data_IF_093690048155
#
_entry.id   IF_093690048155
#
_cell.length_a   1.000
_cell.length_b   1.000
_cell.length_c   1.000
_cell.angle_alpha   90.00
_cell.angle_beta   90.00
_cell.angle_gamma   90.00
#
_symmetry.space_group_name_H-M   'P 1'
#
loop_
_entity.id
_entity.type
_entity.pdbx_description
1 polymer ?
#
# COMPACT_ATOMS: atom_id res chain seq x y z
N UNK A 1 24.26 24.69 40.06
CA UNK A 1 23.75 23.46 39.23
C UNK A 1 23.13 23.81 37.80
N UNK A 2 23.81 23.92 37.00
CA UNK A 2 23.42 24.02 35.58
C UNK A 2 23.24 22.92 34.63
N UNK A 3 22.19 22.97 34.11
CA UNK A 3 21.62 21.42 33.36
C UNK A 3 22.41 21.92 31.80
N UNK A 4 22.84 20.49 31.86
CA UNK A 4 23.75 20.41 29.90
C UNK A 4 22.58 19.88 29.68
N UNK A 5 21.84 20.60 28.51
CA UNK A 5 21.28 20.29 27.50
C UNK A 5 21.75 20.51 26.02
N UNK A 6 22.16 19.29 25.55
CA UNK A 6 23.14 19.36 23.96
C UNK A 6 21.78 20.43 22.69
N UNK A 7 21.51 21.14 22.55
CA UNK A 7 20.62 21.49 21.41
C UNK A 7 21.61 20.87 20.65
N UNK A 8 20.86 20.32 19.80
CA UNK A 8 21.72 19.54 18.43
C UNK A 8 21.90 20.62 17.32
N UNK A 9 22.96 21.70 17.41
CA UNK A 9 22.78 22.61 16.17
C UNK A 9 23.25 22.27 14.71
N UNK A 10 21.35 22.69 14.15
CA UNK A 10 21.43 23.05 12.32
C UNK A 10 23.07 23.67 12.08
N UNK A 11 23.47 22.13 11.11
CA UNK A 11 24.69 22.59 10.14
C UNK A 11 25.11 24.03 9.66
N UNK A 12 23.48 24.17 9.10
CA UNK A 12 23.67 25.52 8.47
C UNK A 12 22.99 27.03 9.28
N UNK A 13 23.47 27.14 10.43
CA UNK A 13 23.05 28.28 11.32
C UNK A 13 23.72 29.43 10.55
N UNK A 14 23.28 30.60 9.50
CA UNK A 14 24.10 31.93 9.09
C UNK A 14 23.72 32.97 10.34
N UNK A 15 24.74 33.64 10.94
CA UNK A 15 24.13 34.58 11.50
C UNK A 15 24.42 35.64 10.83
N UNK A 16 23.90 36.66 10.58
CA UNK A 16 24.27 37.96 9.80
C UNK A 16 24.10 38.71 10.37
N UNK A 17 24.82 40.36 10.57
CA UNK A 17 24.41 41.81 11.23
C UNK A 17 24.48 42.62 9.77
N UNK A 18 22.65 43.01 9.93
CA UNK A 18 22.70 44.54 9.19
C UNK A 18 21.46 45.39 9.56
N UNK A 19 22.30 46.45 9.93
CA UNK A 19 22.05 48.01 10.44
C UNK A 19 21.87 47.77 12.29
N UNK A 20 22.85 47.69 12.73
CA UNK A 20 22.86 47.26 14.01
C UNK A 20 21.69 46.44 14.79
N UNK A 21 20.66 45.77 13.74
CA UNK A 21 20.05 44.58 14.24
C UNK A 21 20.47 43.43 14.37
N UNK A 22 20.60 42.68 15.32
CA UNK A 22 20.71 41.41 15.66
C UNK A 22 19.02 40.54 14.94
N UNK A 23 19.29 40.65 13.43
CA UNK A 23 18.24 39.35 12.93
C UNK A 23 18.26 38.09 12.67
N UNK A 24 17.60 37.07 13.74
CA UNK A 24 17.67 35.80 13.21
C UNK A 24 16.87 35.14 12.40
N UNK A 25 17.47 35.09 11.68
CA UNK A 25 16.93 33.99 10.16
C UNK A 25 17.27 32.52 10.33
N UNK A 26 16.24 32.37 10.82
CA UNK A 26 15.84 30.99 11.04
C UNK A 26 15.24 30.13 9.82
N UNK A 27 16.81 29.60 8.68
CA UNK A 27 16.27 29.47 7.87
C UNK A 27 15.22 28.03 7.46
N UNK A 28 14.57 27.78 6.70
CA UNK A 28 13.09 27.14 7.01
C UNK A 28 13.72 25.40 6.41
N UNK A 29 14.79 24.87 6.93
CA UNK A 29 15.10 23.71 6.25
C UNK A 29 14.78 22.56 7.13
N UNK A 30 13.58 22.90 7.97
CA UNK A 30 13.00 22.01 8.60
C UNK A 30 11.61 21.48 8.10
N UNK A 31 11.01 22.54 6.70
CA UNK A 31 10.23 21.89 6.15
C UNK A 31 10.53 20.49 5.45
N UNK A 32 10.34 19.52 5.14
CA UNK A 32 10.83 18.24 4.53
C UNK A 32 10.92 18.85 2.69
N UNK A 33 11.97 18.86 2.11
CA UNK A 33 12.09 18.55 0.94
C UNK A 33 10.51 17.80 0.30
N UNK A 34 9.58 18.39 -0.31
CA UNK A 34 8.67 17.90 -1.16
C UNK A 34 8.97 16.66 -1.66
N UNK A 35 8.72 15.90 -0.99
CA UNK A 35 8.24 14.16 -2.04
C UNK A 35 7.79 14.52 -3.38
N UNK A 36 8.91 14.97 -4.08
CA UNK A 36 8.06 15.19 -5.87
C UNK A 36 7.98 13.40 -6.13
N UNK A 37 6.78 13.19 -6.52
CA UNK A 37 6.46 11.85 -6.71
C UNK A 37 6.62 11.87 -8.73
N UNK A 38 7.51 10.52 -8.82
CA UNK A 38 7.67 10.74 -10.31
C UNK A 38 6.80 10.08 -10.95
N UNK A 39 5.87 10.67 -11.34
CA UNK A 39 4.41 10.21 -11.85
C UNK A 39 4.75 9.35 -13.29
N UNK A 40 5.68 9.17 -13.80
CA UNK A 40 6.10 7.99 -14.86
C UNK A 40 6.06 6.81 -14.62
N UNK A 41 7.16 6.57 -12.79
CA UNK A 41 7.49 5.35 -12.15
C UNK A 41 5.90 5.22 -11.71
N UNK A 42 5.07 6.04 -10.81
CA UNK A 42 3.48 5.72 -10.25
C UNK A 42 2.66 5.28 -11.52
N UNK A 43 2.69 6.05 -12.79
CA UNK A 43 1.57 5.04 -13.39
C UNK A 43 1.49 3.49 -13.91
N UNK A 44 3.04 4.30 -14.77
CA UNK A 44 3.58 2.34 -15.24
C UNK A 44 3.34 1.51 -14.12
N UNK A 45 3.98 1.45 -13.25
CA UNK A 45 4.13 0.47 -11.94
C UNK A 45 3.14 0.36 -11.22
N UNK A 46 1.94 1.12 -11.96
CA UNK A 46 0.64 1.26 -10.68
C UNK A 46 -0.15 0.06 -12.21
N UNK A 47 0.21 0.55 -13.39
CA UNK A 47 -0.45 -0.40 -14.57
C UNK A 47 -0.39 -2.13 -14.84
N UNK A 48 1.01 -2.08 -14.49
CA UNK A 48 1.70 -3.62 -14.72
C UNK A 48 1.23 -4.16 -13.88
N UNK A 49 1.78 -3.38 -12.30
CA UNK A 49 1.26 -4.05 -11.27
C UNK A 49 -0.53 -4.44 -10.80
N UNK A 50 -1.39 -3.46 -11.70
CA UNK A 50 -2.89 -3.96 -12.10
C UNK A 50 -3.08 -5.31 -12.51
N UNK A 51 -2.27 -5.14 -13.50
CA UNK A 51 -2.78 -6.75 -14.96
C UNK A 51 -2.37 -7.68 -13.85
N UNK A 52 -0.92 -7.75 -13.04
CA UNK A 52 -0.52 -8.68 -12.18
C UNK A 52 -1.59 -8.79 -11.09
N UNK A 53 -2.01 -7.73 -10.41
CA UNK A 53 -2.92 -8.26 -9.29
C UNK A 53 -4.77 -8.76 -9.73
N UNK A 54 -5.12 -8.45 -10.86
CA UNK A 54 -6.25 -9.20 -11.46
C UNK A 54 -5.90 -10.38 -11.96
N UNK A 55 -4.86 -11.10 -12.40
CA UNK A 55 -4.59 -12.42 -12.63
C UNK A 55 -4.09 -13.36 -11.29
N UNK A 56 -3.31 -12.48 -10.51
CA UNK A 56 -3.23 -13.13 -9.18
C UNK A 56 -4.61 -12.94 -8.55
N UNK A 57 -5.21 -12.52 -8.52
CA UNK A 57 -6.69 -12.50 -7.78
C UNK A 57 -7.56 -13.77 -8.44
N UNK A 58 -7.56 -13.83 -9.78
CA UNK A 58 -7.96 -15.31 -10.10
C UNK A 58 -7.35 -16.54 -9.50
N UNK A 59 -5.85 -16.59 -9.84
CA UNK A 59 -5.45 -17.42 -8.84
C UNK A 59 -5.60 -17.78 -7.58
N UNK A 60 -5.42 -16.48 -6.52
CA UNK A 60 -5.28 -16.93 -5.12
C UNK A 60 -7.18 -17.32 -4.64
N UNK A 61 -7.76 -15.83 -4.97
CA UNK A 61 -8.81 -16.84 -4.77
C UNK A 61 -10.15 -17.75 -5.44
N UNK A 62 -9.63 -17.55 -6.86
CA UNK A 62 -10.68 -18.41 -7.74
C UNK A 62 -10.11 -19.58 -7.88
N UNK A 63 -8.42 -20.11 -7.61
CA UNK A 63 -8.14 -21.31 -7.76
C UNK A 63 -8.19 -22.11 -6.11
N UNK A 64 -6.74 -21.14 -5.19
CA UNK A 64 -6.44 -22.37 -4.49
C UNK A 64 -6.95 -21.64 -3.34
N UNK A 65 -7.72 -20.79 -2.78
CA UNK A 65 -8.36 -20.48 -1.89
C UNK A 65 -10.10 -20.81 -1.68
N UNK A 66 -10.68 -20.83 -3.34
CA UNK A 66 -11.95 -21.31 -3.47
C UNK A 66 -12.84 -21.97 -2.58
N UNK A 67 -11.90 -23.27 -2.59
CA UNK A 67 -12.57 -23.96 -1.69
C UNK A 67 -12.92 -24.17 -0.50
N UNK A 68 -11.74 -23.89 0.03
CA UNK A 68 -11.57 -23.46 1.90
C UNK A 68 -12.76 -21.80 2.21
N UNK A 69 -12.76 -20.84 0.93
CA UNK A 69 -13.37 -19.91 1.49
C UNK A 69 -14.89 -20.28 1.64
N UNK A 70 -14.97 -21.22 0.56
CA UNK A 70 -16.52 -21.43 0.24
C UNK A 70 -17.14 -22.40 1.65
N UNK A 71 -16.35 -23.51 1.90
CA UNK A 71 -16.44 -24.09 3.26
C UNK A 71 -16.75 -23.74 4.29
N UNK A 72 -16.25 -22.26 4.69
CA UNK A 72 -16.05 -21.12 5.71
C UNK A 72 -17.33 -20.16 5.49
N UNK A 73 -17.95 -20.21 4.19
CA UNK A 73 -18.97 -19.01 4.17
C UNK A 73 -19.88 -19.38 5.26
N UNK A 74 -20.56 -17.54 5.57
CA UNK A 74 -20.96 -17.41 6.90
C UNK A 74 -22.99 -17.78 6.34
N UNK A 75 -24.02 -17.40 7.09
CA UNK A 75 -25.18 -17.56 7.15
C UNK A 75 -25.98 -16.31 5.50
N UNK A 76 -25.23 -15.83 5.08
CA UNK A 76 -25.44 -14.41 4.36
C UNK A 76 -25.99 -15.60 2.75
N UNK A 77 -26.82 -14.77 2.21
CA UNK A 77 -27.18 -15.74 0.40
C UNK A 77 -26.99 -15.00 -0.22
N UNK A 78 -27.16 -14.86 -1.41
CA UNK A 78 -27.09 -14.39 -2.95
C UNK A 78 -25.87 -13.34 -2.53
N UNK A 79 -25.14 -13.42 -1.92
CA UNK A 79 -23.28 -12.63 -1.72
C UNK A 79 -22.54 -12.88 -3.14
N UNK A 80 -22.67 -14.27 -3.66
CA UNK A 80 -21.32 -13.87 -4.73
C UNK A 80 -22.13 -14.14 -6.14
N UNK A 81 -21.67 -13.51 -7.32
CA UNK A 81 -21.95 -13.35 -8.40
C UNK A 81 -21.53 -14.66 -9.11
N UNK A 82 -22.16 -15.47 -9.87
CA UNK A 82 -21.49 -16.53 -10.58
C UNK A 82 -21.17 -15.44 -12.15
N UNK A 83 -20.08 -16.52 -12.67
CA UNK A 83 -19.75 -16.21 -13.40
C UNK A 83 -19.95 -15.31 -14.60
N UNK A 84 -21.04 -15.71 -15.22
CA UNK A 84 -22.22 -14.81 -16.16
C UNK A 84 -22.34 -13.72 -15.39
N UNK A 85 -22.70 -13.45 -14.25
CA UNK A 85 -22.94 -12.23 -13.52
C UNK A 85 -21.89 -11.05 -13.33
N UNK A 86 -20.32 -11.91 -13.44
CA UNK A 86 -19.73 -11.14 -12.93
C UNK A 86 -19.81 -9.79 -13.62
N UNK A 87 -19.17 -8.48 -13.14
CA UNK A 87 -19.04 -7.46 -13.34
C UNK A 87 -17.89 -7.04 -14.03
N UNK A 88 -17.16 -7.40 -15.27
CA UNK A 88 -15.58 -7.65 -15.35
C UNK A 88 -14.92 -6.19 -15.04
N UNK A 89 -15.78 -5.28 -15.18
CA UNK A 89 -14.79 -3.64 -16.08
C UNK A 89 -14.48 -3.30 -14.24
N UNK A 90 -15.57 -3.37 -13.34
CA UNK A 90 -15.59 -3.08 -11.84
C UNK A 90 -14.60 -4.13 -11.62
N UNK A 91 -14.45 -5.45 -11.89
CA UNK A 91 -12.94 -6.00 -11.37
C UNK A 91 -11.86 -5.93 -11.32
N UNK A 92 -11.39 -5.75 -12.87
CA UNK A 92 -10.69 -4.95 -13.43
C UNK A 92 -10.16 -3.52 -12.79
N UNK A 93 -11.11 -2.70 -12.85
CA UNK A 93 -10.99 -1.43 -11.95
C UNK A 93 -10.54 -1.53 -10.88
N UNK A 94 -11.40 -2.86 -9.92
CA UNK A 94 -10.81 -2.81 -8.74
C UNK A 94 -9.34 -2.80 -8.53
N UNK A 95 -8.75 -3.73 -8.96
CA UNK A 95 -7.51 -4.43 -9.15
C UNK A 95 -6.37 -3.17 -9.68
N UNK A 96 -6.74 -2.63 -10.69
CA UNK A 96 -6.18 -1.84 -11.31
C UNK A 96 -5.51 -0.46 -9.49
N UNK A 97 -6.85 0.19 -9.18
CA UNK A 97 -6.80 0.78 -8.16
C UNK A 97 -5.67 0.70 -6.85
N UNK A 98 -6.11 -0.30 -6.92
CA UNK A 98 -5.21 -1.24 -5.50
C UNK A 98 -3.99 -1.30 -5.83
N UNK A 99 -3.53 -1.98 -7.33
CA UNK A 99 -2.01 -1.92 -7.55
C UNK A 99 -1.62 -0.18 -7.69
N UNK A 100 -2.54 0.75 -8.27
CA UNK A 100 -2.12 2.02 -8.04
C UNK A 100 -1.74 2.51 -6.51
N UNK A 101 -2.61 2.14 -5.47
CA UNK A 101 -2.67 2.60 -3.91
C UNK A 101 -1.35 2.13 -3.60
N UNK A 102 -0.74 0.72 -3.91
CA UNK A 102 0.57 0.34 -3.67
C UNK A 102 1.65 1.01 -3.87
N UNK A 103 1.14 1.69 -5.51
CA UNK A 103 2.57 2.31 -6.81
C UNK A 103 2.53 3.62 -5.69
N UNK A 104 1.50 4.00 -5.23
CA UNK A 104 1.56 5.89 -4.92
C UNK A 104 2.38 5.70 -3.62
N UNK A 105 2.18 4.60 -2.41
CA UNK A 105 2.77 4.49 -1.63
C UNK A 105 4.53 4.31 -1.29
N UNK A 106 4.67 3.30 -2.43
CA UNK A 106 6.12 3.00 -2.94
C UNK A 106 6.65 4.07 -3.48
N UNK A 107 6.02 5.16 -4.28
CA UNK A 107 6.74 5.52 -4.90
C UNK A 107 6.88 7.41 -4.21
N UNK A 108 5.88 7.61 -3.38
CA UNK A 108 5.69 8.66 -2.47
C UNK A 108 5.98 8.63 -0.90
N UNK A 109 6.28 7.16 -0.56
CA UNK A 109 6.64 7.33 0.99
C UNK A 109 7.57 6.57 1.40
N UNK A 110 7.65 5.25 0.66
CA UNK A 110 8.82 4.17 0.88
C UNK A 110 9.78 4.49 0.38
N UNK A 111 10.17 4.65 -1.04
CA UNK A 111 10.86 4.87 -2.17
C UNK A 111 11.42 3.29 -2.66
N UNK A 112 10.25 2.58 -2.51
CA UNK A 112 10.47 1.15 -2.99
C UNK A 112 11.02 0.98 -4.14
N UNK A 113 12.18 0.40 -4.58
CA UNK A 113 12.64 0.44 -6.14
C UNK A 113 12.98 -1.38 -6.09
N UNK A 114 12.87 -2.11 -5.47
CA UNK A 114 13.08 -4.02 -5.68
C UNK A 114 12.06 -4.63 -5.37
N UNK A 115 11.95 -5.94 -6.17
CA UNK A 115 11.01 -6.80 -5.80
C UNK A 115 11.15 -7.16 -3.96
N UNK A 116 11.91 -7.69 -3.80
CA UNK A 116 11.89 -7.74 -2.06
C UNK A 116 11.13 -7.12 -1.51
N UNK A 117 11.92 -5.71 -1.39
CA UNK A 117 11.15 -5.06 -0.30
C UNK A 117 9.37 -4.73 -0.86
N UNK A 118 9.46 -4.68 -2.43
CA UNK A 118 7.95 -4.49 -2.72
C UNK A 118 6.91 -5.16 -2.17
N UNK A 119 7.64 -7.00 -2.37
CA UNK A 119 6.75 -8.30 -1.86
C UNK A 119 6.54 -7.73 -0.31
N UNK A 120 7.58 -7.16 0.66
CA UNK A 120 7.34 -7.42 2.44
C UNK A 120 6.62 -6.32 2.40
N UNK A 121 6.64 -5.28 1.82
CA UNK A 121 5.62 -3.49 1.77
C UNK A 121 4.24 -4.03 1.77
N UNK A 122 4.20 -4.61 0.42
CA UNK A 122 3.08 -4.80 -0.19
C UNK A 122 2.28 -6.07 0.59
N UNK A 123 2.69 -6.90 1.24
CA UNK A 123 1.99 -8.05 2.05
C UNK A 123 1.40 -7.07 3.51
N UNK A 124 2.39 -6.39 3.95
CA UNK A 124 2.21 -5.28 5.37
C UNK A 124 1.00 -4.58 4.75
N UNK A 125 0.88 -3.53 3.71
CA UNK A 125 0.03 -3.08 3.42
C UNK A 125 -1.15 -3.80 3.15
N UNK A 126 -1.09 -4.78 1.98
CA UNK A 126 -2.61 -5.42 2.08
C UNK A 126 -3.12 -5.95 3.52
N UNK A 127 -2.62 -6.52 4.06
CA UNK A 127 -2.56 -7.37 5.39
C UNK A 127 -3.40 -6.49 6.03
N UNK A 128 -3.10 -4.94 6.27
CA UNK A 128 -3.23 -4.20 7.21
C UNK A 128 -4.79 -3.57 6.72
N UNK A 129 -4.66 -3.33 5.14
CA UNK A 129 -6.18 -2.43 4.84
C UNK A 129 -7.29 -3.92 4.95
N UNK A 130 -6.83 -5.52 4.24
CA UNK A 130 -7.73 -6.63 4.46
C UNK A 130 -8.29 -6.75 5.78
N UNK A 131 -7.21 -6.91 6.75
CA UNK A 131 -7.48 -6.71 8.83
C UNK A 131 -8.71 -5.91 8.58
N UNK A 132 -8.65 -4.56 8.42
CA UNK A 132 -9.70 -3.28 8.87
C UNK A 132 -11.04 -4.11 8.00
N UNK A 133 -10.98 -4.16 6.49
CA UNK A 133 -12.47 -4.86 5.93
C UNK A 133 -13.04 -6.13 6.71
N UNK A 134 -12.47 -7.26 6.86
CA UNK A 134 -12.61 -8.34 6.90
C UNK A 134 -13.34 -8.59 8.79
N UNK A 135 -12.39 -7.51 9.61
CA UNK A 135 -12.86 -7.38 10.70
C UNK A 135 -13.97 -6.59 10.75
N UNK A 136 -14.14 -5.50 10.17
CA UNK A 136 -15.62 -4.63 10.06
C UNK A 136 -16.90 -5.46 9.51
N UNK A 137 -16.19 -6.03 8.47
CA UNK A 137 -17.52 -7.08 7.98
C UNK A 137 -17.88 -8.46 8.87
N UNK A 138 -16.98 -9.01 8.98
CA UNK A 138 -17.51 -9.82 10.15
C UNK A 138 -18.21 -9.32 11.65
N UNK A 139 -17.37 -8.23 12.03
CA UNK A 139 -18.70 -7.74 12.97
C UNK A 139 -19.96 -6.97 13.16
N UNK A 140 -20.16 -6.70 11.52
CA UNK A 140 -21.84 -6.12 11.19
C UNK A 140 -22.50 -7.05 9.73
N UNK A 141 -21.62 -8.07 9.27
CA UNK A 141 -22.13 -8.78 8.41
C UNK A 141 -22.12 -10.65 8.21
N UNK A 142 -22.64 -11.11 8.06
CA UNK A 142 -22.98 -12.48 7.88
C UNK A 142 -22.31 -13.29 6.47
N UNK A 143 -21.08 -13.06 6.40
CA UNK A 143 -20.09 -13.04 5.22
C UNK A 143 -19.46 -14.62 5.00
N UNK A 144 -18.86 -14.49 6.47
CA UNK A 144 -17.47 -15.57 6.46
C UNK A 144 -17.68 -15.91 7.81
N UNK A 145 -16.91 -17.00 8.17
CA UNK A 145 -16.99 -17.64 10.15
C UNK A 145 -15.89 -17.22 10.20
N UNK A 146 -15.88 -16.99 11.05
CA UNK A 146 -14.10 -16.38 11.71
C UNK A 146 -13.30 -17.36 11.30
N UNK A 147 -13.24 -18.48 10.99
CA UNK A 147 -11.68 -18.97 10.12
C UNK A 147 -11.42 -18.30 8.91
N UNK A 148 -13.36 -18.61 7.84
CA UNK A 148 -13.00 -17.78 6.88
C UNK A 148 -12.07 -16.30 6.61
N UNK A 149 -13.11 -15.34 7.36
CA UNK A 149 -12.35 -14.27 7.79
C UNK A 149 -10.57 -14.19 8.17
N UNK A 150 -10.34 -15.08 8.70
CA UNK A 150 -9.05 -15.33 8.90
C UNK A 150 -7.90 -15.88 7.54
N UNK A 151 -8.66 -17.02 6.37
CA UNK A 151 -8.19 -17.23 5.21
C UNK A 151 -8.49 -16.09 4.66
N UNK A 152 -9.72 -15.57 4.23
CA UNK A 152 -9.56 -14.16 3.46
C UNK A 152 -8.51 -13.29 3.78
N UNK A 153 -7.46 -12.81 5.53
CA UNK A 153 -7.08 -12.06 5.34
C UNK A 153 -5.19 -12.56 5.13
N UNK A 154 -5.25 -14.00 4.81
CA UNK A 154 -3.97 -14.58 4.69
C UNK A 154 -4.02 -14.30 2.96
N UNK A 155 -5.06 -14.95 2.67
CA UNK A 155 -5.23 -14.69 1.03
C UNK A 155 -5.19 -13.21 0.40
N UNK A 156 -5.50 -11.94 1.01
CA UNK A 156 -5.46 -10.71 0.32
C UNK A 156 -3.70 -10.52 0.88
N UNK A 157 -3.08 -10.81 1.98
CA UNK A 157 -1.88 -11.03 2.17
C UNK A 157 -1.20 -11.38 1.28
N UNK A 158 -1.00 -12.68 0.45
CA UNK A 158 -0.82 -13.46 -0.51
C UNK A 158 -0.92 -12.48 -1.85
N UNK A 159 -2.00 -11.99 -1.76
CA UNK A 159 -2.15 -10.73 -3.53
C UNK A 159 -1.49 -9.11 -2.97
N UNK A 160 -1.17 -9.05 -1.75
CA UNK A 160 0.16 -7.92 -1.54
C UNK A 160 0.85 -8.43 -1.46
N UNK A 161 1.88 -9.47 -1.84
CA UNK A 161 2.91 -10.00 -1.75
C UNK A 161 3.33 -10.11 -3.68
N UNK A 162 2.31 -10.66 -4.23
CA UNK A 162 2.52 -10.48 -5.76
C UNK A 162 2.35 -9.26 -6.61
N UNK A 163 1.45 -8.54 -5.81
CA UNK A 163 1.01 -7.20 -6.42
C UNK A 163 2.35 -5.90 -6.30
N UNK A 164 2.53 -6.40 -4.82
CA UNK A 164 3.96 -5.42 -4.34
C UNK A 164 5.12 -5.37 -4.85
N UNK A 165 5.40 -6.49 -5.14
CA UNK A 165 6.48 -7.39 -5.64
C UNK A 165 6.46 -7.17 -7.04
N UNK A 166 5.81 -6.94 -8.08
CA UNK A 166 5.56 -6.34 -9.29
C UNK A 166 5.81 -5.14 -9.00
N UNK A 167 5.34 -4.22 -8.35
CA UNK A 167 4.92 -2.80 -8.30
C UNK A 167 6.72 -2.48 -8.04
N UNK A 168 7.41 -2.88 -6.67
CA UNK A 168 8.97 -2.90 -6.41
C UNK A 168 9.71 -2.97 -7.47
N UNK A 169 9.59 -4.23 -8.35
CA UNK A 169 10.33 -4.79 -9.25
C UNK A 169 10.38 -3.61 -10.47
N UNK A 170 9.21 -2.62 -11.10
CA UNK A 170 9.09 -2.29 -11.68
C UNK A 170 9.46 -0.56 -11.39
N UNK A 171 9.13 -0.67 -10.40
CA UNK A 171 9.63 0.91 -9.94
C UNK A 171 11.54 1.07 -9.79
N UNK A 172 12.02 -0.23 -9.83
CA UNK A 172 13.84 -0.14 -10.01
C UNK A 172 14.24 -0.12 -11.62
N UNK A 173 13.13 -0.91 -12.18
CA UNK A 173 13.23 -0.79 -14.17
C UNK A 173 12.95 0.70 -14.34
N UNK A 174 12.76 1.48 -13.73
CA UNK A 174 12.47 2.56 -14.15
C UNK A 174 13.21 4.13 -13.49
N UNK A 175 14.03 3.53 -12.75
CA UNK A 175 15.18 4.13 -12.17
C UNK A 175 16.43 4.42 -12.64
N UNK A 176 16.35 3.85 -13.79
CA UNK A 176 17.95 3.96 -14.93
C UNK A 176 17.14 5.35 -15.76
#
# INVERSE_FOLDING_TARGET
MMTNWKIATPKNLKIGIVNSEIKIYLVLDILPKRLHMNRKRFYISGLVGGVASFFGGYLIYGVLFAKVLAENAGSAIGVSKSPEQMVWWALILGSLFMSLTLSYIFNKWSKVNNMFDGAADGAFISFLIAAGYDFTMYGNANLYTLKGTLIDLVAATCMGIITGAVVGWMNGRLEK
#
